data_IF_477042064868
#
_entry.id   IF_477042064868
#
_cell.length_a   1.000
_cell.length_b   1.000
_cell.length_c   1.000
_cell.angle_alpha   90.00
_cell.angle_beta   90.00
_cell.angle_gamma   90.00
#
_symmetry.space_group_name_H-M   'P 1'
#
loop_
_entity.id
_entity.type
_entity.pdbx_description
1 polymer ?
#
# COMPACT_ATOMS: atom_id res chain seq x y z
N UNK A 1 -2.10 38.15 27.13
CA UNK A 1 -2.56 37.64 28.28
C UNK A 1 -2.54 36.03 27.54
N UNK A 2 -2.17 35.13 28.40
CA UNK A 2 -2.27 33.95 27.99
C UNK A 2 -3.21 32.87 28.70
N UNK A 3 -3.56 31.89 28.39
CA UNK A 3 -4.90 31.34 29.04
C UNK A 3 -3.88 29.73 28.78
N UNK A 4 -3.58 29.57 30.07
CA UNK A 4 -3.99 27.99 30.40
C UNK A 4 -3.77 26.39 29.99
N UNK A 5 -2.70 25.80 29.51
CA UNK A 5 -3.31 23.93 29.20
C UNK A 5 -2.93 23.85 30.61
N UNK A 6 -3.82 22.82 31.55
CA UNK A 6 -3.69 22.44 32.53
C UNK A 6 -3.91 20.88 32.15
N UNK A 7 -2.69 20.10 32.07
CA UNK A 7 -2.16 18.97 31.92
C UNK A 7 -2.19 17.93 33.12
N UNK A 8 -2.92 17.06 33.29
CA UNK A 8 -3.28 16.22 34.23
C UNK A 8 -1.82 15.19 33.98
N UNK A 9 -0.73 14.79 34.65
CA UNK A 9 0.21 13.60 34.51
C UNK A 9 0.06 12.43 35.69
N UNK A 10 -0.44 11.48 35.37
CA UNK A 10 -0.68 10.06 36.34
C UNK A 10 0.62 9.29 36.13
N UNK A 11 0.99 9.60 37.51
CA UNK A 11 2.55 8.17 37.69
C UNK A 11 1.97 7.27 37.96
N UNK A 12 2.80 6.08 37.53
CA UNK A 12 2.99 5.01 37.70
C UNK A 12 3.58 5.00 39.14
N UNK A 13 2.89 4.08 40.51
CA UNK A 13 3.47 3.97 41.64
C UNK A 13 4.80 3.16 41.54
N UNK A 14 6.16 3.37 42.34
CA UNK A 14 7.11 2.59 42.61
C UNK A 14 6.56 1.75 43.17
N UNK A 15 7.42 0.58 42.63
CA UNK A 15 8.16 -0.68 43.19
C UNK A 15 8.94 -0.83 43.46
N UNK A 16 9.59 -0.86 44.72
CA UNK A 16 10.97 -0.88 45.58
C UNK A 16 11.58 -2.33 44.90
N UNK A 17 13.12 -2.35 44.33
CA UNK A 17 13.71 -3.43 44.72
C UNK A 17 14.69 -3.06 44.88
N UNK A 18 15.63 -3.57 45.70
CA UNK A 18 16.86 -3.60 46.53
C UNK A 18 17.94 -3.94 45.29
N UNK A 19 19.00 -3.01 45.85
CA UNK A 19 20.82 -3.22 44.94
C UNK A 19 21.02 -4.58 45.39
N UNK A 20 21.92 -4.70 44.43
CA UNK A 20 22.92 -5.97 44.34
C UNK A 20 24.31 -5.57 43.36
N UNK A 21 25.27 -5.13 44.61
CA UNK A 21 26.62 -4.48 44.00
C UNK A 21 27.10 -5.85 43.10
N UNK A 22 27.74 -5.24 41.99
CA UNK A 22 29.10 -5.76 41.29
C UNK A 22 29.66 -4.60 40.60
N UNK A 23 31.10 -4.58 41.12
CA UNK A 23 32.11 -4.06 40.29
C UNK A 23 32.68 -4.53 39.41
N UNK A 24 33.04 -4.14 38.77
CA UNK A 24 34.47 -3.89 37.55
C UNK A 24 34.13 -2.89 35.97
N UNK A 25 34.98 -1.65 35.87
CA UNK A 25 36.28 -1.52 36.05
C UNK A 25 36.74 -1.63 34.54
N UNK A 26 37.03 -0.75 33.71
CA UNK A 26 38.35 -0.27 32.85
C UNK A 26 38.31 1.36 32.90
N UNK A 27 39.10 2.16 32.80
CA UNK A 27 39.13 3.37 32.44
C UNK A 27 40.88 3.41 31.58
N UNK A 28 40.33 3.94 30.09
CA UNK A 28 41.32 4.12 29.46
C UNK A 28 41.21 5.29 28.62
N UNK A 29 41.74 6.70 28.71
CA UNK A 29 41.57 7.96 28.19
C UNK A 29 43.20 8.31 28.58
N UNK A 30 43.98 8.43 27.25
CA UNK A 30 45.17 9.10 27.44
C UNK A 30 45.24 9.61 25.87
N UNK A 31 45.62 10.76 25.65
CA UNK A 31 46.80 11.84 24.46
C UNK A 31 46.33 13.17 24.27
N UNK A 32 46.56 13.56 25.10
CA UNK A 32 47.97 14.39 25.15
C UNK A 32 48.12 15.53 24.36
N UNK A 33 48.15 16.45 25.21
CA UNK A 33 48.83 18.02 24.58
C UNK A 33 50.08 18.24 24.09
N UNK A 34 49.96 19.12 23.18
CA UNK A 34 51.36 19.72 22.54
C UNK A 34 51.60 20.38 20.91
N UNK A 35 51.26 21.70 20.46
CA UNK A 35 52.05 23.00 20.87
C UNK A 35 53.66 23.23 20.22
N UNK A 36 53.72 24.42 19.75
CA UNK A 36 54.60 24.79 18.70
C UNK A 36 54.53 24.87 17.45
N UNK A 37 54.55 26.64 16.80
CA UNK A 37 54.91 27.70 16.87
C UNK A 37 55.71 28.23 15.71
N UNK A 38 54.93 29.12 15.61
CA UNK A 38 55.33 30.20 14.38
C UNK A 38 56.94 30.18 13.05
N UNK A 39 56.53 30.74 12.29
CA UNK A 39 57.17 32.13 11.69
C UNK A 39 56.62 32.18 10.36
N UNK A 40 56.08 33.65 10.48
CA UNK A 40 55.28 34.55 9.09
C UNK A 40 56.35 34.99 8.36
N UNK A 41 56.45 35.55 7.15
CA UNK A 41 55.75 37.24 7.01
C UNK A 41 55.10 38.01 6.32
N UNK A 42 54.60 39.41 6.69
CA UNK A 42 54.16 40.16 5.71
C UNK A 42 53.42 39.86 4.19
N UNK A 43 52.32 40.34 4.22
CA UNK A 43 51.66 41.50 4.44
C UNK A 43 52.13 42.26 2.50
N UNK A 44 51.24 42.61 1.66
CA UNK A 44 50.95 43.98 0.95
C UNK A 44 49.17 44.61 1.31
N UNK A 45 48.86 45.77 1.50
CA UNK A 45 47.74 46.35 2.31
C UNK A 45 47.28 46.68 0.81
N UNK A 46 45.50 46.44 0.87
CA UNK A 46 44.51 47.77 0.63
C UNK A 46 43.24 47.90 1.46
N UNK A 47 42.90 48.94 1.58
CA UNK A 47 41.65 48.91 2.88
C UNK A 47 40.77 49.72 2.19
N UNK A 48 39.76 49.88 3.11
CA UNK A 48 38.48 50.70 3.03
C UNK A 48 37.42 49.84 2.55
N UNK A 49 36.29 49.23 3.26
CA UNK A 49 34.77 50.44 4.32
C UNK A 49 33.81 50.75 3.33
N UNK A 50 32.70 50.14 3.55
CA UNK A 50 31.85 50.63 4.68
C UNK A 50 30.45 51.08 4.29
N UNK A 51 29.35 50.08 4.35
CA UNK A 51 27.90 51.21 4.97
C UNK A 51 26.93 50.46 4.93
N UNK A 52 26.44 50.23 6.20
CA UNK A 52 24.80 49.84 6.40
C UNK A 52 24.41 50.96 6.59
N UNK A 53 22.72 51.33 6.37
CA UNK A 53 21.45 51.85 6.65
C UNK A 53 20.13 50.83 6.94
N UNK A 54 20.25 51.07 8.11
CA UNK A 54 18.34 50.66 8.25
C UNK A 54 17.70 51.92 8.37
N UNK A 55 16.40 51.89 8.23
CA UNK A 55 15.02 53.11 8.88
C UNK A 55 14.07 52.39 8.77
N UNK A 56 13.19 52.85 9.96
CA UNK A 56 12.18 52.40 10.52
C UNK A 56 10.68 53.02 9.87
N UNK A 57 9.54 52.50 10.41
CA UNK A 57 8.12 52.23 10.27
C UNK A 57 7.60 53.94 10.08
N UNK A 58 6.57 54.23 9.19
CA UNK A 58 5.31 55.29 9.97
C UNK A 58 4.08 54.44 9.90
N UNK A 59 3.00 54.57 10.56
CA UNK A 59 1.77 54.18 10.26
C UNK A 59 0.75 55.42 9.26
N UNK A 60 0.04 55.13 8.75
CA UNK A 60 -1.59 55.83 9.14
C UNK A 60 -3.01 54.97 8.65
N UNK A 61 -3.94 54.71 9.24
CA UNK A 61 -5.52 54.32 9.29
C UNK A 61 -5.97 55.33 8.20
N UNK A 62 -7.43 54.55 7.70
CA UNK A 62 -8.75 55.07 7.49
C UNK A 62 -9.47 54.22 6.71
N UNK A 63 -10.78 53.58 7.66
CA UNK A 63 -12.04 53.08 6.96
C UNK A 63 -12.63 53.80 7.86
N UNK A 64 -14.24 54.12 6.92
CA UNK A 64 -14.83 53.15 6.69
C UNK A 64 -15.83 53.03 5.30
N UNK A 65 -16.81 51.93 5.53
CA UNK A 65 -17.72 52.16 4.47
C UNK A 65 -18.93 51.06 3.82
N UNK A 66 -20.16 50.95 4.59
CA UNK A 66 -20.74 49.89 4.39
C UNK A 66 -21.35 49.85 2.91
N UNK A 67 -21.62 48.54 2.35
CA UNK A 67 -23.07 48.04 1.87
C UNK A 67 -23.44 47.27 1.59
N UNK A 68 -24.73 46.39 1.79
CA UNK A 68 -25.08 45.24 1.45
C UNK A 68 -25.29 45.21 -0.40
N UNK A 69 -25.79 44.19 -0.69
CA UNK A 69 -26.85 43.84 -1.85
C UNK A 69 -26.97 42.65 -1.69
N UNK A 70 -28.24 42.36 -0.94
CA UNK A 70 -28.98 40.82 -1.60
C UNK A 70 -29.88 40.59 -2.92
N UNK A 71 -29.97 39.59 -3.49
CA UNK A 71 -31.24 39.12 -3.87
C UNK A 71 -30.57 38.85 -5.42
N UNK A 72 -31.08 37.76 -6.74
CA UNK A 72 -32.20 36.64 -6.54
C UNK A 72 -31.68 35.45 -6.72
N UNK A 73 -32.19 34.46 -6.44
CA UNK A 73 -33.62 34.02 -6.64
C UNK A 73 -33.76 33.23 -8.22
N UNK A 74 -33.60 31.96 -8.36
CA UNK A 74 -34.57 31.38 -9.78
C UNK A 74 -34.53 30.38 -9.43
N UNK A 75 -35.63 29.51 -9.59
CA UNK A 75 -36.15 28.18 -9.32
C UNK A 75 -36.35 27.59 -10.28
N UNK A 76 -36.32 25.99 -10.36
CA UNK A 76 -37.33 25.05 -10.53
C UNK A 76 -36.50 23.74 -10.88
N UNK A 77 -36.91 22.59 -9.84
CA UNK A 77 -37.63 21.80 -10.07
C UNK A 77 -37.51 20.63 -10.85
N UNK A 78 -38.09 19.44 -10.54
CA UNK A 78 -37.09 18.01 -10.83
C UNK A 78 -37.47 17.27 -11.44
N UNK A 79 -36.73 16.34 -11.65
CA UNK A 79 -36.99 14.80 -12.61
C UNK A 79 -36.90 13.64 -12.27
N UNK A 80 -38.08 12.91 -11.41
CA UNK A 80 -38.08 11.26 -11.29
C UNK A 80 -38.46 11.28 -12.52
N UNK A 81 -37.41 9.61 -12.37
CA UNK A 81 -37.73 8.45 -13.15
C UNK A 81 -37.43 7.52 -12.52
N UNK A 82 -38.42 6.26 -11.68
CA UNK A 82 -38.07 5.20 -11.40
C UNK A 82 -38.27 4.08 -12.64
N UNK A 83 -37.76 3.23 -12.94
CA UNK A 83 -38.58 1.95 -13.71
C UNK A 83 -37.92 0.70 -13.13
N UNK A 84 -38.66 -0.30 -12.54
CA UNK A 84 -38.35 -1.93 -12.46
C UNK A 84 -39.20 -2.27 -12.82
N UNK A 85 -38.64 -3.63 -14.12
CA UNK A 85 -39.67 -4.66 -14.15
C UNK A 85 -38.64 -5.68 -14.95
N UNK A 86 -38.33 -6.62 -14.16
CA UNK A 86 -39.31 -7.80 -14.27
C UNK A 86 -38.04 -9.03 -15.12
N UNK A 87 -37.78 -10.52 -14.69
CA UNK A 87 -37.32 -11.46 -15.38
C UNK A 87 -38.33 -12.41 -14.96
N UNK A 88 -38.78 -13.01 -15.43
CA UNK A 88 -39.32 -14.22 -15.00
C UNK A 88 -38.79 -15.86 -15.35
N UNK A 89 -38.64 -16.55 -14.92
CA UNK A 89 -38.01 -18.03 -14.97
C UNK A 89 -39.68 -18.77 -14.85
N UNK A 90 -39.38 -19.59 -15.99
CA UNK A 90 -39.44 -21.30 -15.47
C UNK A 90 -38.18 -22.22 -16.13
N UNK A 91 -38.20 -23.08 -15.62
CA UNK A 91 -38.71 -23.93 -14.87
C UNK A 91 -38.56 -25.38 -16.21
N UNK A 92 -38.08 -26.68 -16.18
CA UNK A 92 -38.26 -27.66 -17.27
C UNK A 92 -37.05 -28.61 -17.03
N UNK A 93 -37.02 -29.80 -16.18
CA UNK A 93 -36.27 -30.33 -16.29
C UNK A 93 -36.76 -31.66 -17.25
N UNK A 94 -35.89 -32.65 -18.16
CA UNK A 94 -36.32 -33.83 -18.36
C UNK A 94 -34.77 -34.64 -19.43
N UNK A 95 -34.25 -35.63 -18.15
CA UNK A 95 -33.51 -36.78 -19.04
C UNK A 95 -33.94 -38.24 -18.72
N UNK A 96 -34.36 -39.00 -19.63
CA UNK A 96 -33.81 -40.22 -20.09
C UNK A 96 -33.03 -40.82 -20.97
N UNK A 97 -32.20 -41.85 -21.29
CA UNK A 97 -31.68 -42.34 -22.71
C UNK A 97 -32.70 -43.72 -22.91
N UNK A 98 -32.44 -44.33 -23.70
CA UNK A 98 -31.04 -45.20 -24.74
C UNK A 98 -31.74 -45.32 -26.09
N UNK A 99 -30.98 -46.31 -26.36
CA UNK A 99 -30.77 -47.16 -27.91
C UNK A 99 -30.19 -46.90 -28.82
N UNK A 100 -29.29 -47.49 -29.79
CA UNK A 100 -29.07 -48.32 -30.11
C UNK A 100 -27.60 -48.30 -31.06
N UNK A 101 -26.32 -49.55 -30.72
CA UNK A 101 -25.58 -50.07 -31.89
C UNK A 101 -25.25 -49.47 -32.71
N UNK A 102 -23.58 -49.61 -33.48
CA UNK A 102 -22.99 -50.64 -34.19
C UNK A 102 -22.40 -49.61 -35.06
N UNK A 103 -20.98 -49.60 -34.94
CA UNK A 103 -19.52 -50.48 -36.14
C UNK A 103 -19.49 -49.09 -36.96
N UNK A 104 -18.48 -48.78 -37.15
CA UNK A 104 -17.06 -49.30 -38.01
C UNK A 104 -16.19 -48.35 -37.90
N UNK A 105 -14.81 -49.51 -38.31
CA UNK A 105 -13.58 -49.50 -38.01
C UNK A 105 -12.74 -48.53 -38.91
N UNK A 106 -11.71 -47.61 -38.41
CA UNK A 106 -11.06 -46.53 -38.95
C UNK A 106 -9.48 -46.81 -38.04
N UNK A 107 -8.60 -47.23 -38.18
CA UNK A 107 -7.36 -47.03 -37.92
C UNK A 107 -6.53 -46.39 -38.35
N UNK A 108 -6.30 -44.82 -37.12
CA UNK A 108 -5.62 -43.88 -37.48
C UNK A 108 -4.76 -44.23 -36.17
N UNK A 109 -3.91 -44.87 -36.21
CA UNK A 109 -2.42 -44.20 -35.94
C UNK A 109 -2.14 -42.96 -35.34
N UNK A 110 -2.67 -41.96 -34.92
CA UNK A 110 -2.32 -40.69 -34.42
C UNK A 110 -2.38 -40.49 -33.34
N UNK A 111 -0.94 -41.04 -32.55
CA UNK A 111 -0.48 -40.94 -30.93
C UNK A 111 -0.54 -39.06 -31.80
N UNK A 112 -1.50 -38.44 -30.59
CA UNK A 112 -1.78 -37.27 -30.59
C UNK A 112 -0.69 -36.61 -29.19
N UNK A 113 0.43 -36.39 -30.12
CA UNK A 113 1.34 -35.80 -28.75
C UNK A 113 0.49 -35.13 -28.09
N UNK A 114 0.53 -34.79 -27.21
CA UNK A 114 0.23 -34.06 -26.25
C UNK A 114 1.58 -32.95 -26.31
N UNK A 115 0.99 -31.52 -26.74
CA UNK A 115 1.82 -30.44 -26.63
C UNK A 115 2.67 -30.49 -25.52
N UNK A 116 3.97 -30.98 -24.99
CA UNK A 116 4.43 -30.48 -24.12
C UNK A 116 4.02 -29.39 -23.23
N UNK A 117 3.33 -29.53 -22.04
CA UNK A 117 2.90 -28.84 -21.06
C UNK A 117 4.17 -27.89 -20.50
N UNK A 118 3.92 -26.41 -21.25
CA UNK A 118 4.97 -25.34 -21.22
C UNK A 118 5.46 -25.31 -19.70
N UNK A 119 6.28 -25.76 -19.36
CA UNK A 119 6.54 -26.11 -18.06
C UNK A 119 6.88 -25.05 -17.42
N UNK A 120 5.75 -24.40 -16.65
CA UNK A 120 5.63 -23.55 -15.52
C UNK A 120 7.07 -23.07 -15.39
N UNK A 121 7.79 -22.01 -15.34
CA UNK A 121 8.75 -21.66 -15.04
C UNK A 121 9.28 -21.51 -13.64
N UNK A 122 10.43 -22.11 -13.74
CA UNK A 122 11.22 -21.82 -12.33
C UNK A 122 10.66 -20.42 -11.62
N UNK A 123 9.46 -20.07 -11.14
CA UNK A 123 9.42 -18.84 -10.36
C UNK A 123 10.27 -19.04 -8.90
N UNK A 124 10.54 -18.31 -8.60
CA UNK A 124 11.37 -17.96 -7.65
C UNK A 124 10.44 -18.30 -6.07
N UNK A 125 9.37 -18.70 -6.16
CA UNK A 125 8.64 -19.08 -4.87
C UNK A 125 7.34 -19.67 -5.89
N UNK A 126 6.95 -20.37 -4.32
CA UNK A 126 5.48 -21.43 -5.10
C UNK A 126 4.33 -20.00 -5.72
N UNK A 127 3.88 -20.67 -7.11
CA UNK A 127 2.90 -19.74 -7.76
C UNK A 127 1.82 -20.37 -7.85
N UNK A 128 0.76 -20.14 -7.57
CA UNK A 128 -0.18 -20.74 -8.50
C UNK A 128 -0.85 -20.31 -9.11
N UNK A 129 -0.64 -20.19 -10.93
CA UNK A 129 -0.97 -19.06 -11.87
C UNK A 129 -2.06 -19.52 -12.13
N UNK A 130 -3.35 -20.59 -12.31
CA UNK A 130 -4.40 -20.63 -12.50
C UNK A 130 -4.40 -20.61 -14.21
N UNK A 131 -5.69 -19.36 -14.09
CA UNK A 131 -5.35 -18.93 -16.24
C UNK A 131 -4.38 -17.07 -15.47
N UNK A 132 -3.66 -16.84 -15.35
CA UNK A 132 -2.93 -16.08 -14.90
C UNK A 132 -2.30 -15.93 -16.56
N UNK A 133 -1.91 -14.66 -16.88
CA UNK A 133 -0.73 -14.34 -17.86
C UNK A 133 0.44 -13.34 -17.45
N UNK A 134 -0.17 -12.65 -16.49
CA UNK A 134 0.93 -11.78 -15.63
C UNK A 134 0.75 -12.22 -14.28
N UNK A 135 2.28 -12.15 -13.50
CA UNK A 135 2.36 -12.79 -12.25
C UNK A 135 3.34 -11.82 -11.60
N UNK A 136 3.36 -11.73 -10.77
CA UNK A 136 4.16 -10.65 -9.53
C UNK A 136 4.65 -11.86 -8.58
N UNK A 137 6.31 -12.09 -8.44
CA UNK A 137 6.48 -12.90 -7.66
C UNK A 137 7.46 -11.68 -6.89
N UNK A 138 7.58 -12.21 -5.25
CA UNK A 138 7.98 -11.63 -4.22
C UNK A 138 8.81 -12.58 -3.06
N UNK A 139 10.00 -12.33 -3.47
CA UNK A 139 11.16 -13.50 -2.56
C UNK A 139 11.56 -12.75 -1.93
N UNK A 140 11.39 -12.81 -0.37
CA UNK A 140 12.02 -12.25 0.80
C UNK A 140 13.04 -12.62 1.11
N UNK A 141 13.92 -12.31 2.10
CA UNK A 141 14.78 -12.12 3.16
C UNK A 141 14.61 -11.21 4.02
N UNK A 142 14.35 -11.48 5.52
CA UNK A 142 14.19 -10.59 6.49
C UNK A 142 13.05 -9.46 5.86
N UNK A 143 13.44 -8.31 6.18
CA UNK A 143 12.49 -7.23 5.40
C UNK A 143 12.97 -6.72 3.96
N UNK A 144 13.59 -7.22 3.08
CA UNK A 144 13.55 -6.94 1.86
C UNK A 144 13.32 -7.88 1.17
N UNK A 145 13.00 -7.60 0.12
CA UNK A 145 12.54 -7.99 -1.17
C UNK A 145 12.99 -8.32 -2.81
N UNK A 146 12.92 -9.21 -3.22
CA UNK A 146 13.04 -9.24 -4.90
C UNK A 146 11.62 -9.29 -5.14
N UNK A 147 11.12 -7.85 -5.85
CA UNK A 147 10.08 -8.23 -6.59
C UNK A 147 10.36 -8.33 -8.38
N UNK A 148 9.77 -9.39 -8.53
CA UNK A 148 9.75 -9.79 -10.24
C UNK A 148 8.24 -9.52 -11.12
N UNK A 149 8.48 -8.90 -11.89
CA UNK A 149 6.78 -9.25 -12.85
C UNK A 149 7.62 -9.89 -13.92
N UNK A 150 6.30 -11.22 -14.54
CA UNK A 150 6.47 -11.95 -15.55
C UNK A 150 5.03 -12.42 -16.27
N UNK A 151 5.47 -12.23 -17.54
CA UNK A 151 4.38 -12.35 -18.29
C UNK A 151 4.04 -13.40 -19.26
N UNK A 152 3.61 -14.15 -19.47
CA UNK A 152 3.08 -15.70 -20.12
C UNK A 152 3.05 -15.31 -22.08
N UNK A 153 4.09 -15.61 -22.69
CA UNK A 153 3.73 -15.17 -24.08
C UNK A 153 4.31 -16.22 -24.98
N UNK A 154 3.97 -17.13 -26.58
CA UNK A 154 3.88 -17.98 -27.13
C UNK A 154 4.75 -18.76 -26.80
N UNK A 155 6.53 -18.90 -26.01
CA UNK A 155 7.19 -19.24 -25.93
C UNK A 155 7.75 -19.45 -24.50
N UNK A 156 6.43 -19.13 -23.86
CA UNK A 156 6.23 -19.64 -21.89
C UNK A 156 6.37 -18.17 -21.29
N UNK A 157 6.58 -18.17 -20.22
CA UNK A 157 6.89 -16.76 -19.41
C UNK A 157 8.19 -16.47 -19.48
N UNK A 158 8.39 -15.01 -19.43
CA UNK A 158 9.41 -13.96 -19.04
C UNK A 158 9.10 -13.38 -18.22
N UNK A 159 10.88 -12.68 -17.57
CA UNK A 159 10.56 -12.07 -16.90
C UNK A 159 10.54 -10.40 -17.78
N UNK A 160 9.98 -9.38 -17.32
CA UNK A 160 9.45 -7.96 -17.83
C UNK A 160 10.01 -7.13 -16.63
N UNK A 161 10.39 -6.71 -15.61
CA UNK A 161 10.45 -6.26 -14.59
C UNK A 161 10.69 -6.79 -13.40
N UNK A 162 12.29 -6.43 -12.82
CA UNK A 162 13.16 -6.85 -11.75
C UNK A 162 13.42 -5.64 -10.70
N UNK A 163 13.37 -5.52 -9.17
CA UNK A 163 13.60 -4.64 -8.80
C UNK A 163 13.75 -5.33 -7.20
N UNK A 164 14.51 -4.37 -6.21
CA UNK A 164 14.93 -4.75 -5.05
C UNK A 164 13.17 -4.24 -4.39
N UNK A 165 12.62 -4.50 -2.92
CA UNK A 165 11.69 -4.24 -2.99
C UNK A 165 11.76 -4.37 -1.12
N UNK A 166 10.52 -4.15 -0.17
CA UNK A 166 10.21 -4.15 0.94
C UNK A 166 9.56 -4.79 1.66
N UNK A 167 9.27 -5.73 2.63
CA UNK A 167 8.32 -6.10 3.28
C UNK A 167 7.78 -5.63 4.65
N UNK A 168 6.93 -6.76 5.51
CA UNK A 168 6.75 -6.39 6.25
C UNK A 168 8.07 -6.62 7.39
N UNK A 169 8.29 -6.05 8.56
CA UNK A 169 9.17 -5.74 9.48
C UNK A 169 9.85 -7.38 9.73
N UNK A 170 8.44 -7.48 10.07
CA UNK A 170 8.35 -8.82 10.80
C UNK A 170 8.80 -9.87 9.18
N UNK A 171 9.60 -9.87 8.40
CA UNK A 171 9.22 -10.99 7.14
C UNK A 171 8.24 -11.65 6.67
N UNK A 172 8.09 -12.30 6.14
CA UNK A 172 7.06 -12.99 5.90
C UNK A 172 6.52 -14.29 6.93
N UNK A 173 5.26 -14.43 6.98
CA UNK A 173 4.41 -15.50 7.44
C UNK A 173 3.92 -16.28 6.51
N UNK A 174 3.46 -17.53 7.16
CA UNK A 174 2.37 -18.42 6.07
C UNK A 174 0.39 -17.62 6.26
N UNK A 175 0.53 -16.77 5.05
CA UNK A 175 -0.77 -16.43 5.01
C UNK A 175 -2.01 -17.08 5.33
N UNK A 176 -2.06 -18.58 5.46
CA UNK A 176 -3.01 -19.24 5.85
C UNK A 176 -3.19 -18.94 7.49
N UNK A 177 -1.97 -18.50 8.46
CA UNK A 177 -2.20 -18.33 9.85
C UNK A 177 -1.64 -17.29 10.02
N UNK A 178 -1.78 -16.09 9.46
CA UNK A 178 -1.43 -14.68 9.57
C UNK A 178 -2.26 -14.13 10.53
N UNK A 179 -2.09 -13.22 11.44
CA UNK A 179 -2.87 -12.08 11.98
C UNK A 179 -2.99 -10.95 12.06
N UNK A 180 -3.37 -10.10 12.10
CA UNK A 180 -3.48 -8.64 12.01
C UNK A 180 -2.22 -7.96 13.08
N UNK A 181 -2.19 -6.65 12.72
CA UNK A 181 -1.02 -6.09 13.76
C UNK A 181 0.24 -6.90 13.95
N UNK A 182 1.04 -7.98 13.51
CA UNK A 182 1.69 -9.27 13.34
C UNK A 182 3.14 -7.91 12.48
N UNK A 183 3.05 -7.10 11.83
CA UNK A 183 4.26 -6.91 10.92
C UNK A 183 4.62 -7.70 9.89
N UNK A 184 3.69 -8.82 9.38
CA UNK A 184 4.09 -9.54 8.58
C UNK A 184 3.37 -9.41 7.54
N UNK A 185 4.07 -9.77 6.32
CA UNK A 185 3.56 -9.93 4.95
C UNK A 185 3.34 -11.55 4.33
N UNK A 186 1.92 -11.87 4.03
CA UNK A 186 0.91 -13.00 3.84
C UNK A 186 1.62 -13.61 2.54
N UNK A 187 2.56 -14.86 3.00
CA UNK A 187 3.37 -15.70 2.62
C UNK A 187 1.84 -16.57 1.52
N UNK A 188 1.87 -17.05 -0.22
CA UNK A 188 0.70 -17.24 -0.99
C UNK A 188 0.77 -16.67 -2.15
N UNK A 189 -0.04 -17.13 -3.02
CA UNK A 189 -0.44 -16.44 -3.95
C UNK A 189 -1.52 -16.17 -4.26
N UNK A 190 -1.97 -14.87 -4.56
CA UNK A 190 -3.02 -13.55 -4.31
C UNK A 190 -3.52 -12.83 -5.66
N UNK A 191 -4.69 -12.66 -6.13
CA UNK A 191 -5.35 -12.14 -6.54
C UNK A 191 -4.81 -10.48 -7.24
N UNK A 192 -4.83 -9.86 -8.07
CA UNK A 192 -4.75 -8.13 -7.89
C UNK A 192 -6.06 -8.19 -8.86
N UNK A 193 -6.87 -7.40 -8.77
CA UNK A 193 -8.17 -6.97 -9.08
C UNK A 193 -8.17 -5.62 -9.82
N UNK A 194 -7.84 -4.71 -8.27
CA UNK A 194 -7.98 -3.54 -9.05
C UNK A 194 -6.51 -2.50 -7.95
N UNK A 195 -6.88 -1.04 -8.13
CA UNK A 195 -5.63 -0.70 -7.62
C UNK A 195 -6.28 1.13 -6.83
N UNK A 196 -5.61 2.08 -5.98
CA UNK A 196 -5.57 3.28 -6.22
C UNK A 196 -4.53 3.85 -5.85
N UNK A 197 -5.13 5.82 -5.45
CA UNK A 197 -3.91 6.05 -5.03
C UNK A 197 -4.35 7.31 -5.21
N UNK A 198 -3.22 8.69 -4.52
CA UNK A 198 -3.50 10.10 -4.41
C UNK A 198 -3.33 10.48 -6.13
N UNK A 199 -2.53 10.05 -6.73
CA UNK A 199 -1.49 10.07 -8.21
C UNK A 199 -3.11 9.39 -8.91
N UNK A 200 -2.86 10.25 -10.31
CA UNK A 200 -3.75 9.03 -11.33
C UNK A 200 -2.61 7.59 -11.72
N UNK A 201 -3.54 6.75 -12.22
CA UNK A 201 -2.70 5.50 -11.42
C UNK A 201 -1.99 5.26 -12.57
N UNK A 202 -1.79 5.48 -14.19
CA UNK A 202 -1.46 5.44 -15.30
C UNK A 202 -1.18 4.19 -15.59
N UNK A 203 -2.38 2.74 -15.43
CA UNK A 203 -3.10 1.77 -15.57
C UNK A 203 -3.91 1.61 -16.48
N UNK A 204 -4.11 -0.05 -16.93
CA UNK A 204 -5.53 -0.40 -17.14
C UNK A 204 -6.65 -1.20 -16.09
N UNK A 205 -5.85 -1.29 -14.90
CA UNK A 205 -6.67 -1.63 -13.96
C UNK A 205 -7.98 -0.89 -13.55
N UNK A 206 -8.81 -1.38 -12.74
CA UNK A 206 -10.20 -0.80 -12.16
C UNK A 206 -9.09 0.16 -11.27
N UNK A 207 -9.05 1.35 -11.22
CA UNK A 207 -8.49 2.14 -10.10
C UNK A 207 -9.52 3.45 -9.57
N UNK A 208 -9.21 3.68 -8.00
CA UNK A 208 -9.66 4.28 -7.17
C UNK A 208 -8.84 5.52 -7.16
N UNK A 209 -9.16 6.95 -7.46
CA UNK A 209 -8.58 8.16 -7.04
C UNK A 209 -8.53 8.57 -5.46
N UNK A 210 -8.05 8.10 -4.50
CA UNK A 210 -8.71 8.32 -3.41
C UNK A 210 -8.09 10.03 -2.90
N UNK A 211 -9.21 10.51 -2.08
CA UNK A 211 -9.16 11.43 -1.38
C UNK A 211 -9.55 11.57 0.30
N UNK A 212 -9.79 12.50 0.47
CA UNK A 212 -9.81 12.68 2.37
C UNK A 212 -10.90 11.84 2.98
N UNK A 213 -12.11 11.44 1.50
CA UNK A 213 -13.21 10.47 2.06
C UNK A 213 -13.25 8.90 2.53
N UNK A 214 -11.69 8.35 1.68
CA UNK A 214 -11.54 7.13 1.36
C UNK A 214 -10.78 6.36 2.85
N UNK A 215 -11.17 5.53 3.13
CA UNK A 215 -10.68 5.17 3.91
C UNK A 215 -10.51 3.46 3.80
N UNK A 216 -9.34 2.45 4.46
CA UNK A 216 -8.97 1.31 4.21
C UNK A 216 -9.54 0.50 5.34
N UNK A 217 -10.82 0.16 5.37
CA UNK A 217 -11.28 -0.43 6.65
C UNK A 217 -10.82 -1.41 7.25
N UNK A 218 -10.06 -1.85 8.61
CA UNK A 218 -9.37 -2.29 9.30
C UNK A 218 -9.92 -2.70 10.97
N UNK A 219 -11.08 -2.40 11.26
CA UNK A 219 -12.06 -2.65 12.04
C UNK A 219 -12.34 -3.70 11.71
N UNK A 220 -11.74 -4.52 12.88
CA UNK A 220 -12.54 -6.41 12.99
C UNK A 220 -13.62 -6.36 13.21
N UNK A 221 -14.76 -5.45 14.02
CA UNK A 221 -16.28 -4.89 13.99
C UNK A 221 -17.01 -4.52 12.96
N UNK A 222 -16.21 -3.98 11.77
CA UNK A 222 -16.77 -3.16 10.64
C UNK A 222 -17.07 -4.45 9.68
N UNK A 223 -18.53 -4.29 9.36
CA UNK A 223 -19.27 -4.95 8.31
C UNK A 223 -18.66 -4.83 6.98
N UNK A 224 -17.59 -3.80 6.92
CA UNK A 224 -16.90 -3.31 5.87
C UNK A 224 -15.13 -4.01 5.81
N UNK A 225 -15.02 -4.84 6.57
CA UNK A 225 -13.65 -5.31 7.23
C UNK A 225 -12.78 -5.53 5.87
N UNK A 226 -11.48 -5.42 5.68
CA UNK A 226 -10.83 -5.21 4.93
C UNK A 226 -11.40 -4.86 2.97
N UNK A 227 -12.16 -3.88 3.17
CA UNK A 227 -12.55 -3.12 1.83
C UNK A 227 -12.32 -1.58 1.62
N UNK A 228 -12.32 -0.94 0.81
CA UNK A 228 -12.52 0.49 0.76
C UNK A 228 -13.65 1.05 0.87
N UNK A 229 -14.10 1.95 1.78
CA UNK A 229 -14.95 2.61 2.05
C UNK A 229 -14.80 4.35 2.44
N UNK A 230 -15.80 4.95 2.14
CA UNK A 230 -15.88 6.74 2.17
C UNK A 230 -16.10 6.18 3.59
N UNK A 231 -15.98 7.58 4.24
CA UNK A 231 -16.75 8.30 5.56
C UNK A 231 -18.13 8.24 5.56
N UNK A 232 -18.58 8.72 4.49
CA UNK A 232 -20.05 8.83 4.55
C UNK A 232 -20.51 7.26 4.68
N UNK A 233 -21.47 6.92 5.85
CA UNK A 233 -21.94 5.60 6.02
C UNK A 233 -21.42 4.82 6.41
N UNK A 234 -19.65 5.07 7.32
CA UNK A 234 -19.28 4.11 7.98
C UNK A 234 -19.39 3.89 8.89
N UNK A 235 -19.87 2.19 9.17
CA UNK A 235 -19.64 2.19 10.65
C UNK A 235 -19.04 1.47 11.68
N UNK A 236 -17.73 2.22 11.48
CA UNK A 236 -16.10 2.25 11.99
C UNK A 236 -15.84 3.76 12.42
N UNK A 237 -15.07 3.42 13.75
CA UNK A 237 -14.76 4.75 13.74
C UNK A 237 -13.81 5.91 12.96
N UNK A 238 -13.68 6.94 12.37
CA UNK A 238 -12.70 7.64 11.43
C UNK A 238 -11.43 8.03 12.51
N UNK A 239 -10.66 6.88 12.30
CA UNK A 239 -9.84 7.23 13.38
C UNK A 239 -8.51 5.91 12.77
N UNK A 240 -7.14 6.16 12.91
CA UNK A 240 -5.91 5.08 12.56
C UNK A 240 -5.60 4.43 13.45
N UNK A 241 -6.27 5.36 14.64
CA UNK A 241 -5.33 4.59 15.85
C UNK A 241 -6.05 3.65 16.89
N UNK A 242 -5.98 2.47 17.97
CA UNK A 242 -6.17 1.59 18.37
C UNK A 242 -7.14 0.30 17.88
N UNK A 243 -7.40 -0.41 18.28
CA UNK A 243 -8.22 -1.82 18.05
C UNK A 243 -8.89 -1.67 16.88
N UNK A 244 -9.92 -0.74 16.87
CA UNK A 244 -11.01 -0.29 15.92
C UNK A 244 -10.61 0.27 14.68
N UNK A 245 -9.08 0.97 15.02
CA UNK A 245 -8.20 1.68 13.70
C UNK A 245 -8.95 1.91 12.62
N UNK A 246 -8.61 2.33 11.26
CA UNK A 246 -8.23 1.84 10.24
C UNK A 246 -7.95 2.58 9.34
N UNK A 247 -7.36 2.44 8.30
CA UNK A 247 -5.92 3.16 7.35
C UNK A 247 -6.84 4.21 6.59
N UNK A 248 -6.71 5.80 6.96
CA UNK A 248 -6.93 6.85 6.11
C UNK A 248 -6.09 6.90 4.59
N UNK A 249 -6.22 6.69 3.61
CA UNK A 249 -5.61 6.46 2.48
C UNK A 249 -4.67 7.94 2.24
N UNK A 250 -5.46 8.85 1.97
CA UNK A 250 -5.08 10.41 1.66
C UNK A 250 -3.73 10.59 2.72
N UNK A 251 -3.62 10.07 4.00
CA UNK A 251 -2.57 10.23 5.21
C UNK A 251 -0.81 9.34 4.59
N UNK A 252 -0.66 8.84 3.41
CA UNK A 252 -0.05 8.62 2.83
C UNK A 252 0.49 8.71 1.86
N UNK A 253 0.69 9.94 0.95
CA UNK A 253 0.36 10.75 0.02
C UNK A 253 1.90 10.10 -0.99
N UNK A 254 2.86 9.72 -0.11
CA UNK A 254 4.01 9.32 -0.74
C UNK A 254 4.18 7.56 -1.18
N UNK A 255 3.74 6.82 -0.18
CA UNK A 255 3.14 5.01 -0.20
C UNK A 255 2.20 5.14 -0.91
N UNK A 256 0.96 5.83 -1.01
CA UNK A 256 -0.14 5.50 -1.91
C UNK A 256 -0.48 6.75 -3.03
N UNK A 257 1.00 6.91 -3.46
CA UNK A 257 0.86 7.79 -4.53
C UNK A 257 0.78 7.09 -5.47
N UNK A 258 0.90 5.61 -5.42
CA UNK A 258 0.07 4.63 -6.92
C UNK A 258 0.21 2.88 -6.07
N UNK A 259 -0.79 2.68 -6.39
CA UNK A 259 -0.88 1.33 -5.21
C UNK A 259 -1.77 -0.17 -5.69
N UNK A 260 -1.92 -1.46 -5.82
CA UNK A 260 -2.10 -2.31 -6.46
C UNK A 260 -2.61 -2.98 -5.05
N UNK A 261 -4.25 -3.24 -4.76
CA UNK A 261 -4.66 -4.44 -3.92
C UNK A 261 -4.26 -5.58 -3.81
N UNK A 262 -3.71 -6.46 -3.18
CA UNK A 262 -3.36 -7.79 -3.02
C UNK A 262 -4.12 -8.40 -2.28
N UNK A 263 -5.06 -9.01 -3.01
CA UNK A 263 -6.23 -9.91 -2.35
C UNK A 263 -6.17 -11.08 -1.15
N UNK A 264 -5.24 -10.82 -0.28
CA UNK A 264 -5.53 -11.35 1.18
C UNK A 264 -6.48 -10.78 1.54
N UNK A 265 -7.19 -12.07 2.56
CA UNK A 265 -7.75 -12.34 3.23
C UNK A 265 -9.53 -11.37 3.20
N UNK A 266 -10.11 -11.09 1.38
CA UNK A 266 -10.83 -10.65 0.55
C UNK A 266 -11.92 -11.73 0.34
N UNK A 267 -13.26 -11.60 0.28
CA UNK A 267 -14.49 -12.09 -0.18
C UNK A 267 -14.47 -13.80 -0.14
N UNK A 268 -14.73 -14.15 1.55
CA UNK A 268 -14.96 -13.47 2.64
C UNK A 268 -13.98 -13.29 3.23
N UNK A 269 -13.92 -11.79 4.08
CA UNK A 269 -12.81 -11.21 4.28
C UNK A 269 -13.19 -12.26 6.21
N UNK A 270 -12.20 -12.67 6.85
CA UNK A 270 -12.37 -13.20 8.61
C UNK A 270 -11.20 -12.04 9.39
N UNK A 271 -12.12 -11.17 9.72
CA UNK A 271 -11.78 -10.32 10.76
C UNK A 271 -10.52 -10.83 11.94
N UNK A 272 -9.69 -10.08 12.05
CA UNK A 272 -8.11 -10.01 12.81
C UNK A 272 -6.93 -11.09 12.30
N UNK A 273 -7.55 -11.54 10.27
CA UNK A 273 -6.62 -12.34 9.68
C UNK A 273 -5.35 -11.23 8.87
N UNK A 274 -5.92 -9.77 9.03
CA UNK A 274 -5.13 -8.85 8.95
C UNK A 274 -6.32 -8.12 7.37
N UNK A 275 -6.12 -6.89 7.02
CA UNK A 275 -6.52 -6.08 6.34
C UNK A 275 -5.47 -5.31 5.81
N UNK A 276 -5.43 -4.89 4.76
CA UNK A 276 -5.08 -3.30 4.33
C UNK A 276 -3.70 -3.88 3.39
N UNK A 277 -3.37 -5.08 2.83
CA UNK A 277 -2.24 -5.36 2.00
C UNK A 277 -2.02 -4.61 0.67
N UNK A 278 -1.14 -4.40 0.13
CA UNK A 278 -1.18 -3.67 -1.27
C UNK A 278 0.30 -3.44 -1.53
N UNK A 279 0.11 -3.63 -2.96
CA UNK A 279 1.47 -3.61 -3.65
C UNK A 279 1.81 -2.31 -3.79
N UNK A 280 3.05 -1.09 -3.44
CA UNK A 280 2.77 0.40 -3.55
C UNK A 280 4.43 0.42 -3.50
N UNK A 281 4.33 2.32 -3.35
CA UNK A 281 5.72 2.66 -3.89
C UNK A 281 6.25 3.06 -2.09
N UNK A 282 7.74 2.87 -2.24
CA UNK A 282 8.14 2.79 -1.31
C UNK A 282 8.29 4.06 -0.31
N UNK A 283 7.89 3.67 1.22
CA UNK A 283 7.97 4.68 2.24
C UNK A 283 9.80 4.60 2.58
N UNK A 284 9.91 5.22 4.26
CA UNK A 284 10.95 5.27 4.44
C UNK A 284 12.32 4.06 5.08
N UNK A 285 10.84 2.82 4.92
CA UNK A 285 11.96 1.61 5.30
C UNK A 285 11.06 0.21 5.22
N UNK A 286 10.88 -0.53 6.23
CA UNK A 286 9.91 -1.95 6.43
C UNK A 286 8.73 -1.55 6.16
N UNK A 287 7.86 -2.20 5.64
CA UNK A 287 5.99 -1.86 5.31
C UNK A 287 5.38 -2.90 6.95
N UNK A 288 4.31 -2.21 6.96
CA UNK A 288 3.09 -3.28 8.23
C UNK A 288 2.88 -4.34 7.59
N UNK A 289 3.16 -4.89 6.52
CA UNK A 289 2.33 -6.24 5.80
C UNK A 289 2.53 -5.84 4.47
N UNK A 290 2.26 -4.93 4.05
CA UNK A 290 2.92 -4.65 2.17
C UNK A 290 3.91 -4.99 1.70
N UNK A 291 3.67 -5.00 0.77
CA UNK A 291 5.13 -4.97 -0.15
C UNK A 291 5.31 -3.78 -1.18
N UNK A 292 6.35 -3.55 -1.02
CA UNK A 292 7.03 -2.11 -1.33
C UNK A 292 8.21 -1.57 -2.84
N UNK A 293 8.25 -0.96 -3.48
CA UNK A 293 8.65 -1.21 -4.64
C UNK A 293 9.06 0.34 -4.87
N UNK A 294 10.66 0.74 -5.31
CA UNK A 294 10.78 2.30 -5.76
C UNK A 294 9.74 2.56 -7.08
N UNK A 295 9.52 3.96 -6.53
CA UNK A 295 8.89 4.47 -7.67
C UNK A 295 8.59 4.14 -9.41
N UNK A 296 9.84 4.45 -9.72
CA UNK A 296 9.66 4.41 -10.80
C UNK A 296 9.31 2.43 -11.28
N UNK A 297 9.59 1.64 -10.79
CA UNK A 297 9.62 0.08 -10.67
C UNK A 297 7.79 -0.07 -11.08
N UNK A 298 7.17 0.97 -9.82
CA UNK A 298 5.96 1.04 -9.86
C UNK A 298 5.00 1.35 -10.58
N UNK A 299 5.84 2.74 -11.03
CA UNK A 299 5.17 3.31 -12.41
C UNK A 299 5.18 2.43 -13.65
N UNK A 300 6.15 1.50 -13.42
CA UNK A 300 6.57 0.41 -14.72
C UNK A 300 5.31 -0.64 -15.07
N UNK A 301 5.12 -1.28 -13.37
CA UNK A 301 4.01 -1.99 -12.97
C UNK A 301 2.30 -1.75 -13.08
N UNK A 302 2.50 -0.45 -12.95
CA UNK A 302 1.06 -0.07 -13.06
C UNK A 302 0.68 0.56 -14.60
N UNK A 303 1.65 0.13 -15.60
CA UNK A 303 1.55 0.72 -16.99
C UNK A 303 1.71 -0.66 -17.63
N UNK A 304 1.83 -1.94 -17.03
CA UNK A 304 1.91 -3.21 -17.85
C UNK A 304 0.84 -3.92 -17.50
N UNK A 305 0.84 -4.19 -16.15
CA UNK A 305 -0.53 -5.08 -15.60
C UNK A 305 -1.90 -4.07 -16.58
N UNK A 306 -2.76 -5.28 -16.14
CA UNK A 306 -3.95 -5.51 -17.27
C UNK A 306 -4.44 -6.59 -16.57
N UNK A 307 -6.20 -5.86 -16.58
CA UNK A 307 -6.94 -6.85 -15.87
C UNK A 307 -7.67 -8.41 -16.42
N UNK A 308 -7.26 -8.17 -17.91
CA UNK A 308 -7.83 -9.03 -19.14
C UNK A 308 -6.49 -10.50 -18.73
N UNK A 309 -5.60 -9.88 -18.04
CA UNK A 309 -4.50 -10.88 -17.94
C UNK A 309 -4.79 -11.83 -16.57
N UNK A 310 -5.76 -11.32 -15.83
CA UNK A 310 -5.57 -12.06 -14.41
C UNK A 310 -4.63 -11.95 -13.68
N UNK A 311 -4.25 -11.15 -13.53
CA UNK A 311 -2.65 -10.69 -12.36
C UNK A 311 -2.81 -11.35 -11.62
N UNK A 312 -1.96 -12.06 -11.10
CA UNK A 312 -1.32 -12.31 -9.68
C UNK A 312 0.20 -12.00 -8.73
N UNK A 313 -0.06 -11.56 -7.62
CA UNK A 313 1.05 -11.59 -6.85
C UNK A 313 1.20 -13.18 -6.15
N UNK A 314 2.62 -13.20 -5.83
CA UNK A 314 2.97 -14.57 -5.13
C UNK A 314 4.65 -14.20 -4.11
N UNK A 315 4.43 -14.56 -2.94
CA UNK A 315 4.99 -13.95 -2.16
C UNK A 315 5.15 -15.31 -1.38
N UNK A 316 6.68 -15.06 -1.14
CA UNK A 316 7.47 -16.68 -0.49
C UNK A 316 8.72 -15.35 0.18
#
# INVERSE_FOLDING_TARGET
MPITLKGYFVLPSSRTFSAALAATGAIFLATACGHQGKDAPAADAAAASASSVTSDASASSDSPGASASAAASVSASPSTSASASASAKPSGSAKPAPSGSRSAAGSGTGTAQAAPTAHAPNFPVRVDVANATQVITVKASGSYATVTAWAKGSSGWKSVISASGRVGSNGIVDGSTRRQGTYTTPAGTYTITEGFGVESGGTSMPYTRVNSSHWWVEDPQSKFYNQMHTAAGADFPLTETGDRGSEHLINYPTQYAKALVINFNRWPATPGRGAGIFLHVNGKGATAGCVSVPRSTMDRIMAWIQPGAHPRIAIG
#
